data_IF_574037001092
#
_entry.id   IF_574037001092
#
_cell.length_a   1.000
_cell.length_b   1.000
_cell.length_c   1.000
_cell.angle_alpha   90.00
_cell.angle_beta   90.00
_cell.angle_gamma   90.00
#
_symmetry.space_group_name_H-M   'P 1'
#
loop_
_entity.id
_entity.type
_entity.pdbx_description
1 polymer ?
#
# COMPACT_ATOMS: atom_id res chain seq x y z
N UNK A 1 0.37 21.75 -38.85
CA UNK A 1 0.69 21.47 -37.98
C UNK A 1 -0.48 21.27 -36.81
N UNK A 2 -0.96 20.35 -36.57
CA UNK A 2 -2.45 20.06 -35.10
C UNK A 2 -1.23 18.86 -34.42
N UNK A 3 -1.02 19.04 -33.32
CA UNK A 3 -0.33 17.96 -32.18
C UNK A 3 -1.93 17.52 -31.78
N UNK A 4 -2.07 16.19 -32.29
CA UNK A 4 -3.26 15.67 -31.67
C UNK A 4 -2.64 14.87 -29.86
N UNK A 5 -3.67 15.29 -29.20
CA UNK A 5 -2.92 14.28 -27.99
C UNK A 5 -3.00 12.95 -28.43
N UNK A 6 -1.61 12.49 -27.51
CA UNK A 6 -1.78 10.44 -27.54
C UNK A 6 -3.01 10.02 -27.41
N UNK A 7 -3.73 9.10 -27.76
CA UNK A 7 -4.65 8.57 -27.04
C UNK A 7 -4.38 8.09 -25.99
N UNK A 8 -5.48 8.42 -24.81
CA UNK A 8 -5.27 7.52 -23.36
C UNK A 8 -5.00 5.93 -23.54
N UNK A 9 -4.28 5.44 -22.97
CA UNK A 9 -3.37 4.01 -23.37
C UNK A 9 -4.31 3.15 -22.39
N UNK A 10 -5.57 2.24 -22.06
CA UNK A 10 -6.19 2.40 -21.30
C UNK A 10 -5.20 1.39 -20.45
N UNK A 11 -5.70 1.77 -19.20
CA UNK A 11 -4.89 1.21 -17.74
C UNK A 11 -5.29 -0.59 -17.99
N UNK A 12 -4.30 -1.52 -18.31
CA UNK A 12 -5.41 -3.06 -17.91
C UNK A 12 -5.04 -3.29 -16.66
N UNK A 13 -5.70 -3.72 -16.09
CA UNK A 13 -5.78 -4.59 -14.40
C UNK A 13 -5.17 -5.66 -14.08
N UNK A 14 -5.36 -6.40 -15.57
CA UNK A 14 -5.11 -7.51 -15.68
C UNK A 14 -3.17 -8.14 -15.45
N UNK A 15 -2.41 -7.42 -16.19
CA UNK A 15 -1.11 -7.68 -15.59
C UNK A 15 -0.91 -7.76 -14.29
N UNK A 16 -1.04 -6.86 -13.48
CA UNK A 16 -0.41 -6.68 -12.07
C UNK A 16 -1.10 -8.08 -11.39
N UNK A 17 -2.06 -8.59 -11.39
CA UNK A 17 -2.28 -9.97 -10.59
C UNK A 17 -1.38 -11.34 -10.59
N UNK A 18 -0.67 -11.22 -11.39
CA UNK A 18 0.15 -12.73 -11.47
C UNK A 18 1.87 -12.53 -10.50
N UNK A 19 1.83 -12.05 -9.79
CA UNK A 19 2.71 -12.38 -8.38
C UNK A 19 1.96 -13.00 -7.74
N UNK A 20 2.46 -14.22 -7.30
CA UNK A 20 1.93 -15.56 -6.65
C UNK A 20 1.29 -14.96 -5.35
N UNK A 21 -0.20 -14.99 -5.35
CA UNK A 21 -0.93 -14.28 -3.74
C UNK A 21 -0.56 -15.30 -3.22
N UNK A 22 -0.04 -16.64 -2.92
CA UNK A 22 0.14 -17.36 -2.25
C UNK A 22 1.74 -16.81 -1.61
N UNK A 23 2.38 -16.68 -2.70
CA UNK A 23 3.47 -16.14 -2.13
C UNK A 23 4.23 -15.18 -0.86
N UNK A 24 2.87 -13.90 -1.56
CA UNK A 24 2.85 -12.79 -0.64
C UNK A 24 2.38 -13.25 0.84
N UNK A 25 1.50 -14.02 1.02
CA UNK A 25 0.83 -14.13 2.20
C UNK A 25 1.89 -15.42 2.50
N UNK A 26 2.78 -16.44 2.43
CA UNK A 26 3.58 -17.15 2.91
C UNK A 26 4.60 -16.11 3.50
N UNK A 27 5.31 -15.11 2.64
CA UNK A 27 6.22 -13.73 3.55
C UNK A 27 5.77 -13.51 4.39
N UNK A 28 4.35 -12.98 4.20
CA UNK A 28 3.49 -12.11 5.82
C UNK A 28 3.69 -13.15 6.76
N UNK A 29 3.32 -14.62 6.54
CA UNK A 29 3.31 -15.42 8.09
C UNK A 29 4.73 -15.38 8.19
N UNK A 30 5.69 -15.49 7.63
CA UNK A 30 7.31 -15.99 7.91
C UNK A 30 7.59 -14.64 8.78
N UNK A 31 7.26 -13.66 8.35
CA UNK A 31 7.66 -12.61 9.01
C UNK A 31 6.80 -12.52 10.43
N UNK A 32 5.60 -12.26 10.46
CA UNK A 32 5.00 -12.67 11.72
C UNK A 32 5.16 -13.40 12.64
N UNK A 33 5.63 -14.59 12.31
CA UNK A 33 5.89 -15.94 13.58
C UNK A 33 7.46 -15.93 13.52
N UNK A 34 8.30 -15.07 13.01
CA UNK A 34 9.73 -15.17 13.73
C UNK A 34 9.49 -13.83 14.63
N UNK A 35 8.96 -12.92 14.77
CA UNK A 35 8.82 -11.91 15.28
C UNK A 35 10.45 -10.86 15.72
N UNK A 36 10.97 -10.81 14.37
CA UNK A 36 12.32 -10.45 14.02
C UNK A 36 11.67 -9.20 14.00
N UNK A 37 11.28 -8.03 13.80
CA UNK A 37 10.83 -7.11 13.77
C UNK A 37 9.61 -6.64 13.60
N UNK A 38 9.11 -5.46 14.57
CA UNK A 38 7.75 -4.55 14.67
C UNK A 38 7.21 -4.47 13.61
N UNK A 39 7.99 -3.71 12.54
CA UNK A 39 7.48 -3.35 11.34
C UNK A 39 7.52 -3.85 10.22
N UNK A 40 6.98 -3.83 9.03
CA UNK A 40 7.19 -4.33 7.68
C UNK A 40 6.76 -3.70 7.00
N UNK A 41 7.26 -3.02 6.04
CA UNK A 41 7.00 -2.19 5.14
C UNK A 41 6.49 -3.05 3.61
N UNK A 42 5.71 -2.72 3.65
CA UNK A 42 5.43 -3.66 1.77
C UNK A 42 4.87 -2.66 0.94
N UNK A 43 5.07 -2.46 -0.60
CA UNK A 43 4.67 -2.08 -1.44
C UNK A 43 2.92 -1.59 -1.23
N UNK A 44 2.45 -0.62 -1.89
CA UNK A 44 1.02 -0.71 -2.32
C UNK A 44 0.37 -1.19 -3.50
N UNK A 45 -0.64 -2.45 -3.17
CA UNK A 45 -0.97 -2.71 -4.53
C UNK A 45 -2.23 -2.07 -5.61
N UNK A 46 -2.50 -1.00 -4.97
CA UNK A 46 -3.27 0.21 -5.44
C UNK A 46 -2.61 1.30 -5.99
N UNK A 47 -1.63 1.82 -5.36
CA UNK A 47 -0.79 3.17 -6.07
C UNK A 47 0.65 2.49 -6.30
N UNK A 48 0.71 1.98 -7.19
CA UNK A 48 2.33 0.92 -7.52
C UNK A 48 3.25 2.09 -7.67
N UNK A 49 4.08 3.66 -7.04
CA UNK A 49 4.70 4.92 -7.05
C UNK A 49 5.82 3.74 -6.49
N UNK A 50 6.99 4.09 -7.84
CA UNK A 50 8.56 3.60 -6.98
C UNK A 50 9.51 4.31 -6.09
N UNK A 51 9.05 5.56 -6.09
CA UNK A 51 8.91 7.03 -5.58
C UNK A 51 8.16 7.74 -5.00
N UNK A 52 6.80 6.61 -4.38
CA UNK A 52 6.28 7.73 -3.68
C UNK A 52 5.86 7.47 -1.79
N UNK A 53 6.02 8.43 -1.00
CA UNK A 53 5.98 8.40 0.47
C UNK A 53 4.87 7.12 0.84
N UNK A 54 3.73 6.81 -0.34
CA UNK A 54 2.95 5.95 0.25
C UNK A 54 3.07 4.12 0.21
N UNK A 55 3.90 4.19 1.07
CA UNK A 55 4.37 2.38 1.77
C UNK A 55 3.06 2.18 2.85
N UNK A 56 2.67 0.96 2.41
CA UNK A 56 2.23 0.18 3.45
C UNK A 56 2.61 -0.25 4.58
N UNK A 57 2.48 -0.25 5.83
CA UNK A 57 3.02 -0.73 6.76
C UNK A 57 2.48 -2.02 7.74
N UNK A 58 2.83 -3.08 8.02
CA UNK A 58 2.66 -4.45 8.73
C UNK A 58 2.84 -3.80 10.22
N UNK A 59 1.85 -3.64 11.00
CA UNK A 59 2.71 -4.25 12.97
C UNK A 59 2.74 -5.50 13.40
N UNK A 60 3.42 -5.77 13.52
CA UNK A 60 3.33 -7.26 14.99
C UNK A 60 3.17 -6.84 16.06
N UNK A 61 2.18 -6.78 16.86
CA UNK A 61 2.16 -6.95 18.01
C UNK A 61 2.50 -7.77 19.49
N UNK A 62 3.32 -8.79 18.81
CA UNK A 62 4.57 -9.72 19.36
C UNK A 62 5.41 -9.15 19.69
N UNK A 63 6.01 -8.34 18.66
CA UNK A 63 6.91 -7.85 19.06
C UNK A 63 7.15 -6.71 20.22
N UNK A 64 8.13 -6.59 21.23
CA UNK A 64 8.12 -6.11 21.81
C UNK A 64 7.87 -4.51 22.01
N UNK A 65 9.26 -4.19 20.99
CA UNK A 65 8.96 -2.90 20.61
C UNK A 65 7.97 -2.32 19.90
N UNK A 66 6.88 -3.03 19.83
CA UNK A 66 5.23 -2.69 19.12
C UNK A 66 4.79 -1.59 20.01
N UNK A 67 4.70 -2.03 21.77
CA UNK A 67 4.29 -1.07 22.66
C UNK A 67 4.90 0.17 22.90
N UNK A 68 5.84 0.33 21.57
CA UNK A 68 6.26 2.00 21.48
C UNK A 68 5.40 2.56 20.72
N UNK A 69 4.61 2.34 19.78
CA UNK A 69 4.32 2.60 18.87
C UNK A 69 2.78 3.53 19.55
N UNK A 70 2.70 4.30 19.18
CA UNK A 70 1.49 5.55 19.76
C UNK A 70 0.75 6.04 18.62
N UNK A 71 -0.45 6.08 18.83
CA UNK A 71 -1.47 7.01 18.31
C UNK A 71 -1.57 8.15 18.43
N UNK A 72 -0.51 8.99 17.20
CA UNK A 72 -0.19 10.47 17.85
C UNK A 72 -1.69 11.80 17.81
N UNK A 73 -2.23 11.23 16.54
CA UNK A 73 -3.76 12.34 16.86
C UNK A 73 -4.80 11.04 15.90
N UNK A 74 -6.03 11.27 16.29
CA UNK A 74 -7.47 11.11 15.87
C UNK A 74 -7.93 11.73 14.90
N UNK A 75 -7.56 11.86 13.36
CA UNK A 75 -8.00 12.92 12.46
C UNK A 75 -9.73 12.18 11.97
N UNK A 76 -11.04 13.39 11.92
CA UNK A 76 -11.58 12.59 11.22
C UNK A 76 -12.36 12.27 9.95
N UNK A 77 -12.10 11.20 9.28
CA UNK A 77 -12.64 11.03 7.97
C UNK A 77 -13.54 11.63 7.69
N UNK A 78 -13.53 12.70 6.36
CA UNK A 78 -14.75 12.98 6.31
C UNK A 78 -14.44 13.00 4.30
N UNK A 79 -15.35 11.74 3.77
CA UNK A 79 -15.10 11.99 2.03
C UNK A 79 -15.70 13.75 1.44
N UNK A 80 -14.67 14.15 0.92
CA UNK A 80 -14.70 15.46 0.02
C UNK A 80 -15.51 15.20 -0.77
N UNK A 81 -16.64 15.10 -1.19
CA UNK A 81 -17.57 14.62 -2.33
C UNK A 81 -17.33 16.05 -3.39
N UNK A 82 -16.68 16.86 -3.04
CA UNK A 82 -16.27 17.53 -4.30
C UNK A 82 -15.19 17.25 -5.26
N UNK A 83 -14.14 16.55 -4.53
CA UNK A 83 -13.22 15.60 -5.11
C UNK A 83 -14.01 14.73 -6.39
N UNK A 84 -15.06 14.42 -6.62
CA UNK A 84 -15.90 13.88 -7.52
C UNK A 84 -16.48 14.89 -8.62
N UNK A 85 -16.39 15.96 -7.93
CA UNK A 85 -16.49 16.52 -9.60
C UNK A 85 -15.67 17.49 -10.14
N UNK A 86 -14.75 17.28 -11.31
CA UNK A 86 -14.00 17.35 -12.08
C UNK A 86 -15.11 17.62 -13.49
#
# INVERSE_FOLDING_TARGET
MASADPPAVPFDHSAEQSADSSRRIQLGYEWLDSVAAALFFVPSAIVPISDGPDQNVLTNPRHPAAARIKIARIDPFELDVRLFKG
#
